data_IF_737558179100
#
_entry.id   IF_737558179100
#
_cell.length_a   1.000
_cell.length_b   1.000
_cell.length_c   1.000
_cell.angle_alpha   90.00
_cell.angle_beta   90.00
_cell.angle_gamma   90.00
#
_symmetry.space_group_name_H-M   'P 1'
#
loop_
_entity.id
_entity.type
_entity.pdbx_description
1 polymer ?
#
# COMPACT_ATOMS: atom_id res chain seq x y z
N UNK A 1 -25.36 14.52 22.60
CA UNK A 1 -24.08 15.20 20.77
C UNK A 1 -24.94 15.18 19.97
N UNK A 2 -25.10 15.56 18.81
CA UNK A 2 -25.22 14.99 17.56
C UNK A 2 -24.44 14.18 16.87
N UNK A 3 -25.11 13.45 16.29
CA UNK A 3 -24.38 11.62 15.52
C UNK A 3 -23.76 12.51 14.73
N UNK A 4 -22.24 11.32 14.49
CA UNK A 4 -20.91 11.54 13.97
C UNK A 4 -21.58 11.35 11.96
N UNK A 5 -21.41 11.94 11.30
CA UNK A 5 -21.89 12.62 9.61
C UNK A 5 -21.42 10.86 9.50
N UNK A 6 -22.35 10.42 8.20
CA UNK A 6 -21.69 9.88 7.56
C UNK A 6 -20.38 9.79 6.71
N UNK A 7 -19.32 8.75 6.35
CA UNK A 7 -18.24 9.19 5.69
C UNK A 7 -18.47 9.54 4.53
N UNK A 8 -19.37 9.07 3.89
CA UNK A 8 -19.33 9.69 2.05
C UNK A 8 -19.76 11.33 2.52
N UNK A 9 -20.41 11.41 3.39
CA UNK A 9 -20.98 13.17 3.49
C UNK A 9 -19.72 13.71 3.75
N UNK A 10 -19.10 13.31 4.32
CA UNK A 10 -17.65 14.20 5.31
C UNK A 10 -16.95 14.32 3.58
N UNK A 11 -16.59 13.10 3.11
CA UNK A 11 -16.20 13.17 1.76
C UNK A 11 -16.27 13.84 0.86
N UNK A 12 -17.57 14.08 0.52
CA UNK A 12 -18.38 14.85 -0.10
C UNK A 12 -18.24 16.73 0.00
N UNK A 13 -18.33 17.06 1.94
CA UNK A 13 -17.40 18.29 2.19
C UNK A 13 -16.32 18.30 1.50
N UNK A 14 -16.04 17.62 2.54
CA UNK A 14 -14.27 17.64 1.56
C UNK A 14 -14.37 18.14 0.67
N UNK A 15 -14.64 17.68 -0.46
CA UNK A 15 -14.51 17.88 -2.05
C UNK A 15 -15.27 19.49 -2.58
N UNK A 16 -16.27 19.66 -2.05
CA UNK A 16 -16.72 20.52 -2.35
C UNK A 16 -15.71 21.96 -1.61
N UNK A 17 -15.63 21.61 -0.65
CA UNK A 17 -14.40 22.51 0.06
C UNK A 17 -13.06 22.41 -1.06
N UNK A 18 -12.58 21.28 -1.63
CA UNK A 18 -11.22 21.62 -2.38
C UNK A 18 -11.67 21.89 -3.72
N UNK A 19 -12.94 21.77 -4.17
CA UNK A 19 -12.97 22.08 -5.27
C UNK A 19 -13.32 23.98 -5.49
N UNK A 20 -13.85 24.75 -4.37
CA UNK A 20 -13.76 25.99 -4.28
C UNK A 20 -11.98 26.56 -4.28
N UNK A 21 -11.70 25.92 -3.46
CA UNK A 21 -9.74 26.62 -3.72
C UNK A 21 -9.30 26.26 -4.37
N UNK A 22 -9.69 25.19 -5.42
CA UNK A 22 -9.36 25.16 -6.52
C UNK A 22 -9.38 26.10 -7.69
N UNK A 23 -10.85 26.80 -7.45
CA UNK A 23 -11.22 27.81 -8.58
C UNK A 23 -11.22 29.31 -7.80
N UNK A 24 -9.90 29.00 -7.22
CA UNK A 24 -9.28 30.30 -6.31
C UNK A 24 -10.72 31.26 -5.60
N UNK A 25 -11.88 30.44 -4.89
CA UNK A 25 -13.36 31.05 -4.37
C UNK A 25 -13.04 30.59 -2.43
N UNK A 26 -13.39 31.61 -2.16
CA UNK A 26 -13.91 31.20 -1.08
C UNK A 26 -15.26 30.23 -0.84
N UNK A 27 -14.58 29.08 -0.29
CA UNK A 27 -15.69 28.32 0.00
C UNK A 27 -16.71 29.02 0.88
N UNK A 28 -18.14 28.85 0.28
CA UNK A 28 -19.32 29.11 0.97
C UNK A 28 -20.04 28.05 2.19
N UNK A 29 -19.18 28.38 3.68
CA UNK A 29 -19.50 27.35 4.61
C UNK A 29 -21.13 27.17 4.81
N UNK A 30 -22.24 28.35 4.43
CA UNK A 30 -23.22 28.13 4.69
C UNK A 30 -24.25 27.12 3.93
N UNK A 31 -24.22 27.71 2.49
CA UNK A 31 -24.73 26.92 1.23
C UNK A 31 -24.51 25.25 1.33
N UNK A 32 -22.78 25.20 2.05
CA UNK A 32 -22.47 23.78 2.29
C UNK A 32 -23.10 22.93 3.10
N UNK A 33 -23.33 23.87 4.01
CA UNK A 33 -23.82 22.84 5.66
C UNK A 33 -25.32 22.81 4.81
N UNK A 34 -26.33 23.68 4.56
CA UNK A 34 -27.23 23.77 4.48
C UNK A 34 -27.47 21.95 3.12
N UNK A 35 -27.05 22.12 1.84
CA UNK A 35 -26.47 21.21 0.77
C UNK A 35 -26.65 20.10 1.48
N UNK A 36 -25.93 19.68 2.06
CA UNK A 36 -25.67 18.22 3.46
C UNK A 36 -26.54 18.15 4.69
N UNK A 37 -27.35 19.19 5.07
CA UNK A 37 -28.39 19.25 6.06
C UNK A 37 -27.39 18.70 7.02
N UNK A 38 -26.23 19.99 7.42
CA UNK A 38 -25.77 19.98 8.45
C UNK A 38 -25.34 21.02 9.14
N UNK A 39 -24.41 21.83 10.09
CA UNK A 39 -24.52 22.90 10.72
C UNK A 39 -23.02 23.85 10.48
N UNK A 40 -23.30 24.84 10.28
CA UNK A 40 -21.52 25.59 10.03
C UNK A 40 -20.92 25.18 10.85
N UNK A 41 -20.82 24.96 11.73
CA UNK A 41 -19.64 24.30 13.19
C UNK A 41 -18.81 22.78 12.52
N UNK A 42 -19.95 22.06 12.01
CA UNK A 42 -19.21 20.79 11.73
C UNK A 42 -18.49 21.53 10.27
N UNK A 43 -19.26 21.97 9.42
CA UNK A 43 -18.37 22.64 7.87
C UNK A 43 -16.98 23.09 8.12
N UNK A 44 -16.88 24.17 9.26
CA UNK A 44 -16.06 24.84 9.48
C UNK A 44 -14.35 23.99 10.23
N UNK A 45 -14.85 22.68 10.90
CA UNK A 45 -14.23 21.55 11.38
C UNK A 45 -13.22 21.07 10.65
N UNK A 46 -14.15 20.48 9.54
CA UNK A 46 -13.87 19.77 8.26
C UNK A 46 -13.04 21.17 7.27
N UNK A 47 -13.46 22.09 7.26
CA UNK A 47 -12.75 23.04 6.20
C UNK A 47 -11.19 23.06 7.07
N UNK A 48 -11.11 23.13 8.45
CA UNK A 48 -9.91 23.50 9.13
C UNK A 48 -8.76 22.24 9.48
N UNK A 49 -9.58 21.05 9.17
CA UNK A 49 -8.65 19.75 9.28
C UNK A 49 -8.27 19.87 7.52
N UNK A 50 -9.35 20.20 6.11
CA UNK A 50 -8.83 20.12 4.86
C UNK A 50 -7.27 20.96 4.94
N UNK A 51 -7.58 22.16 5.40
CA UNK A 51 -6.50 23.16 5.48
C UNK A 51 -4.62 22.62 6.14
N UNK A 52 -5.24 22.15 7.57
CA UNK A 52 -4.31 21.76 7.91
C UNK A 52 -3.46 20.03 7.10
N UNK A 53 -4.36 19.35 6.60
CA UNK A 53 -3.62 18.33 5.91
C UNK A 53 -2.80 18.62 4.52
N UNK A 54 -3.11 20.14 4.12
CA UNK A 54 -2.68 20.73 2.88
C UNK A 54 -1.65 21.16 3.34
N UNK A 55 -1.27 22.13 4.33
CA UNK A 55 -0.26 22.79 5.09
C UNK A 55 0.61 21.39 5.60
N UNK A 56 0.20 20.50 6.39
CA UNK A 56 1.44 19.80 6.32
C UNK A 56 1.82 18.31 5.42
N UNK A 57 1.26 18.20 4.28
CA UNK A 57 1.40 17.31 3.30
C UNK A 57 1.35 15.95 3.59
N UNK A 58 0.66 15.61 5.05
CA UNK A 58 0.38 14.29 5.59
C UNK A 58 -0.91 14.41 5.78
N UNK A 59 -1.72 13.32 5.87
CA UNK A 59 -3.06 13.11 6.47
C UNK A 59 -2.82 11.73 7.56
N UNK A 60 -3.34 11.96 8.60
CA UNK A 60 -2.68 11.47 9.79
C UNK A 60 -4.07 10.23 9.63
N UNK A 61 -4.72 10.11 8.98
CA UNK A 61 -6.02 8.95 9.27
C UNK A 61 -4.84 8.06 8.18
N UNK A 62 -4.12 8.25 7.34
CA UNK A 62 -3.31 6.83 6.66
C UNK A 62 -2.17 6.04 8.25
N UNK A 63 -2.49 5.12 7.85
CA UNK A 63 -1.81 4.06 8.71
C UNK A 63 -0.70 4.21 8.41
N UNK A 64 0.31 4.46 9.55
CA UNK A 64 1.48 5.06 9.16
C UNK A 64 2.19 3.48 8.61
N UNK A 65 2.71 3.45 7.56
CA UNK A 65 3.76 2.21 7.00
C UNK A 65 4.14 1.65 8.28
N UNK A 66 3.78 0.01 8.24
CA UNK A 66 4.36 -0.91 9.01
C UNK A 66 6.22 -0.62 9.15
N UNK A 67 6.42 0.27 11.06
CA UNK A 67 8.12 -0.12 10.51
C UNK A 67 9.03 -0.79 9.91
N UNK A 68 9.88 -0.34 9.29
CA UNK A 68 10.84 -1.92 8.84
C UNK A 68 11.17 -1.95 9.53
N UNK A 69 11.32 -3.45 9.49
CA UNK A 69 11.81 -4.84 10.46
C UNK A 69 13.29 -3.85 10.49
N UNK A 70 13.93 -3.53 11.56
CA UNK A 70 15.32 -4.40 11.19
C UNK A 70 16.02 -5.45 10.31
N UNK A 71 16.66 -5.39 9.35
CA UNK A 71 17.48 -6.45 8.51
C UNK A 71 15.83 -6.85 7.64
N UNK A 72 14.92 -6.31 7.27
CA UNK A 72 13.96 -6.87 6.44
C UNK A 72 14.71 -7.61 4.83
N UNK A 73 15.67 -7.09 4.78
CA UNK A 73 16.08 -7.48 3.52
C UNK A 73 16.77 -9.29 3.40
N UNK A 74 17.49 -9.03 4.60
CA UNK A 74 18.05 -10.48 5.09
C UNK A 74 17.09 -11.78 5.71
N UNK A 75 15.92 -11.40 6.03
CA UNK A 75 14.86 -12.15 6.39
C UNK A 75 14.36 -12.36 5.22
N UNK A 76 14.16 -11.78 4.24
CA UNK A 76 13.18 -11.75 2.93
C UNK A 76 14.49 -12.87 2.13
N UNK A 77 15.72 -12.90 2.15
CA UNK A 77 16.61 -13.40 1.64
C UNK A 77 16.54 -15.13 2.12
N UNK A 78 16.28 -15.19 3.94
CA UNK A 78 16.57 -16.33 4.39
C UNK A 78 15.37 -17.18 3.95
N UNK A 79 14.28 -16.13 3.62
CA UNK A 79 12.74 -17.03 3.31
C UNK A 79 12.57 -17.90 2.50
N UNK A 80 13.62 -16.80 1.42
CA UNK A 80 13.96 -17.67 -0.25
C UNK A 80 14.51 -18.57 0.22
N UNK A 81 15.72 -18.78 0.35
CA UNK A 81 16.78 -19.65 0.82
C UNK A 81 15.69 -20.88 1.19
N UNK A 82 15.14 -20.68 2.51
CA UNK A 82 14.76 -21.66 2.88
C UNK A 82 13.08 -22.46 2.03
N UNK A 83 12.78 -21.56 1.81
CA UNK A 83 11.37 -21.94 0.78
C UNK A 83 12.05 -22.89 -0.68
N UNK A 84 13.43 -22.09 -1.50
CA UNK A 84 13.61 -22.91 -2.23
C UNK A 84 14.08 -24.22 -1.53
N UNK A 85 14.90 -24.24 -0.47
CA UNK A 85 15.71 -25.78 0.29
C UNK A 85 14.30 -26.50 0.42
N UNK A 86 13.06 -25.88 0.94
CA UNK A 86 11.90 -27.21 1.58
C UNK A 86 10.67 -26.14 0.89
N UNK A 87 10.47 -26.69 -0.67
CA UNK A 87 8.87 -25.70 -0.21
C UNK A 87 7.64 -26.40 0.53
N UNK A 88 7.62 -27.32 1.01
CA UNK A 88 6.73 -27.76 2.04
C UNK A 88 6.37 -27.55 2.97
N UNK A 89 7.30 -26.35 3.33
CA UNK A 89 7.46 -25.47 4.90
C UNK A 89 5.79 -24.92 5.03
N UNK A 90 5.22 -25.02 5.88
CA UNK A 90 4.36 -24.19 6.28
C UNK A 90 4.78 -22.89 6.60
N UNK A 91 3.74 -22.09 6.70
CA UNK A 91 3.81 -20.73 7.16
C UNK A 91 4.40 -20.48 8.55
N UNK A 92 3.73 -21.58 9.15
CA UNK A 92 4.14 -21.52 10.69
C UNK A 92 5.59 -21.56 11.12
N UNK A 93 5.85 -23.18 10.68
CA UNK A 93 7.41 -23.52 10.80
C UNK A 93 8.46 -22.88 10.21
N UNK A 94 8.26 -21.58 9.29
CA UNK A 94 8.99 -20.82 8.30
C UNK A 94 9.11 -19.75 9.22
N UNK A 95 8.06 -18.79 10.15
CA UNK A 95 7.48 -18.00 11.39
C UNK A 95 8.79 -18.40 12.36
N UNK A 96 8.83 -19.52 13.02
CA UNK A 96 9.58 -20.28 13.97
C UNK A 96 11.10 -20.21 13.57
N UNK A 97 11.32 -20.55 12.30
CA UNK A 97 12.82 -20.46 11.91
C UNK A 97 13.17 -19.50 11.92
N UNK A 98 12.59 -18.32 11.56
CA UNK A 98 13.14 -16.75 11.29
C UNK A 98 13.18 -16.41 12.92
N UNK A 99 12.13 -16.64 14.26
CA UNK A 99 12.01 -16.74 15.74
C UNK A 99 13.48 -17.10 15.73
N UNK A 100 13.89 -18.33 15.32
CA UNK A 100 14.98 -18.98 15.76
C UNK A 100 16.65 -18.05 15.51
N UNK A 101 16.65 -17.76 14.09
CA UNK A 101 17.84 -17.70 13.77
C UNK A 101 18.24 -16.03 13.95
N UNK A 102 16.86 -14.98 13.70
CA UNK A 102 17.13 -13.42 13.61
C UNK A 102 16.79 -13.61 15.55
N UNK A 103 16.47 -13.83 16.60
CA UNK A 103 16.24 -13.54 17.50
C UNK A 103 14.59 -12.45 17.33
N UNK A 104 13.65 -11.99 16.72
CA UNK A 104 13.57 -11.51 16.17
C UNK A 104 12.13 -11.70 16.76
N UNK A 105 11.01 -11.32 17.92
CA UNK A 105 9.55 -11.58 17.95
C UNK A 105 9.14 -10.78 16.58
N UNK A 106 8.81 -11.37 14.96
CA UNK A 106 8.14 -10.52 14.19
C UNK A 106 6.54 -10.71 14.17
N UNK A 107 6.16 -9.63 14.31
CA UNK A 107 4.76 -9.62 14.61
C UNK A 107 4.42 -10.50 12.50
N UNK A 108 3.02 -11.50 13.09
CA UNK A 108 2.69 -12.33 12.32
C UNK A 108 2.13 -11.80 10.84
N UNK A 109 1.11 -10.38 11.13
CA UNK A 109 0.92 -9.91 10.06
C UNK A 109 2.35 -9.68 9.27
N UNK A 110 3.52 -8.95 9.37
CA UNK A 110 4.39 -8.39 8.89
C UNK A 110 5.21 -10.31 7.96
N UNK A 111 5.05 -10.77 8.51
CA UNK A 111 5.57 -12.13 8.40
C UNK A 111 4.38 -12.61 6.56
N UNK A 112 3.25 -12.58 7.17
CA UNK A 112 2.45 -12.53 5.91
C UNK A 112 2.78 -11.77 4.72
N UNK A 113 3.24 -11.11 4.96
CA UNK A 113 3.13 -9.82 3.67
C UNK A 113 5.17 -10.56 3.19
N UNK A 114 5.82 -10.69 3.72
CA UNK A 114 6.86 -11.33 3.24
C UNK A 114 7.01 -12.12 2.61
N UNK A 115 6.78 -13.54 3.39
CA UNK A 115 5.72 -14.76 2.67
C UNK A 115 5.15 -14.51 1.17
N UNK A 116 4.46 -13.90 1.11
CA UNK A 116 3.53 -13.96 0.01
C UNK A 116 4.15 -13.42 -0.93
N UNK A 117 5.31 -12.03 -0.64
CA UNK A 117 6.42 -11.34 -1.35
C UNK A 117 7.27 -12.28 -1.97
N UNK A 118 7.67 -13.09 -0.73
CA UNK A 118 9.03 -13.85 -1.63
C UNK A 118 8.31 -15.06 -2.86
N UNK A 119 7.21 -15.41 -2.73
CA UNK A 119 6.51 -16.87 -3.12
C UNK A 119 5.61 -16.02 -4.18
N UNK A 120 5.94 -14.93 -4.56
CA UNK A 120 5.12 -14.53 -5.25
C UNK A 120 6.27 -14.20 -6.67
N UNK A 121 7.64 -13.76 -6.15
CA UNK A 121 8.94 -13.66 -6.42
C UNK A 121 9.80 -14.89 -6.98
N UNK A 122 8.95 -15.92 -6.21
CA UNK A 122 9.93 -17.55 -6.18
C UNK A 122 8.94 -18.07 -7.62
N UNK A 123 7.30 -17.84 -7.43
CA UNK A 123 6.98 -18.19 -8.65
C UNK A 123 6.27 -17.95 -9.89
N UNK A 124 6.53 -16.40 -10.12
CA UNK A 124 7.12 -15.28 -10.93
C UNK A 124 8.29 -15.93 -11.65
N UNK A 125 9.04 -16.43 -11.37
CA UNK A 125 10.27 -16.65 -11.94
C UNK A 125 10.30 -17.82 -13.02
N UNK A 126 9.94 -18.48 -13.85
CA UNK A 126 9.48 -19.38 -14.57
C UNK A 126 8.71 -19.09 -15.44
N UNK A 127 9.39 -17.74 -16.37
CA UNK A 127 9.14 -17.69 -17.92
C UNK A 127 10.43 -16.33 -18.29
N UNK A 128 11.13 -16.97 -18.62
CA UNK A 128 11.75 -16.04 -19.37
C UNK A 128 13.37 -17.33 -19.29
N UNK A 129 13.38 -18.26 -19.60
CA UNK A 129 14.29 -18.86 -20.26
C UNK A 129 14.05 -19.22 -21.48
N UNK A 130 14.59 -18.27 -22.47
CA UNK A 130 14.05 -18.62 -23.78
C UNK A 130 15.04 -19.55 -24.40
N UNK A 131 15.03 -20.96 -25.11
CA UNK A 131 16.48 -21.65 -25.39
C UNK A 131 16.91 -21.06 -26.24
N UNK A 132 18.59 -21.37 -26.07
CA UNK A 132 19.49 -20.71 -27.35
C UNK A 132 19.48 -22.15 -28.24
N UNK A 133 18.35 -21.73 -29.02
CA UNK A 133 18.29 -23.01 -30.40
C UNK A 133 18.93 -22.25 -31.34
N UNK A 134 20.04 -23.31 -31.42
CA UNK A 134 21.28 -23.11 -32.35
C UNK A 134 21.02 -23.06 -33.46
N UNK A 135 21.26 -22.15 -34.42
CA UNK A 135 21.77 -21.67 -35.91
C UNK A 135 22.78 -23.29 -36.22
N UNK A 136 22.51 -23.28 -37.40
CA UNK A 136 22.37 -22.77 -38.93
C UNK A 136 21.55 -23.43 -39.94
N UNK A 137 22.25 -22.99 -41.12
CA UNK A 137 22.16 -22.94 -42.45
C UNK A 137 20.91 -22.42 -43.50
N UNK A 138 21.89 -20.92 -44.19
CA UNK A 138 22.72 -21.30 -45.32
C UNK A 138 21.95 -22.15 -46.81
N UNK A 139 21.39 -21.24 -47.58
CA UNK A 139 21.50 -21.35 -49.26
C UNK A 139 21.08 -20.37 -49.54
N UNK A 140 21.73 -19.47 -50.28
CA UNK A 140 21.91 -19.09 -52.32
C UNK A 140 21.12 -18.50 -52.43
N UNK A 141 20.82 -17.41 -53.09
CA UNK A 141 21.38 -16.76 -54.34
C UNK A 141 20.16 -17.03 -55.45
N UNK A 142 20.14 -15.49 -56.00
CA UNK A 142 20.15 -15.47 -57.76
C UNK A 142 18.55 -14.86 -57.83
N UNK A 143 18.03 -13.80 -58.83
CA UNK A 143 18.67 -13.24 -59.70
C UNK A 143 17.78 -11.95 -59.70
#
# INVERSE_FOLDING_TARGET
MAPPLPKKVVEAIELAIDIAHKNNKIPNMNAIAESFNTTYSTVTYIRRRVLKIQKMSFDYRQPSDPKPLKNQDKIAEAIRDLLQRRPEFDQTQVHEYICAVFGIKCAHQLFQTLSKITKFLTNGRISCVEEPNSSPQSRMAKS
#
